data_IF_374544516516
#
_entry.id   IF_374544516516
#
_cell.length_a   1.000
_cell.length_b   1.000
_cell.length_c   1.000
_cell.angle_alpha   90.00
_cell.angle_beta   90.00
_cell.angle_gamma   90.00
#
_symmetry.space_group_name_H-M   'P 1'
#
loop_
_entity.id
_entity.type
_entity.pdbx_description
1 polymer ?
#
# COMPACT_ATOMS: atom_id res chain seq x y z
N UNK A 1 -35.03 4.46 19.37
CA UNK A 1 -34.46 4.52 17.81
C UNK A 1 -33.24 5.86 18.66
N UNK A 2 -32.79 6.13 17.70
CA UNK A 2 -31.57 6.86 17.64
C UNK A 2 -31.79 8.00 17.19
N UNK A 3 -31.37 9.67 17.79
CA UNK A 3 -31.40 10.43 16.91
C UNK A 3 -30.75 11.33 15.56
N UNK A 4 -31.72 10.84 14.91
CA UNK A 4 -30.89 10.65 13.02
C UNK A 4 -30.68 9.65 12.87
N UNK A 5 -30.80 8.25 13.46
CA UNK A 5 -30.64 6.53 13.14
C UNK A 5 -29.15 6.48 12.10
N UNK A 6 -29.12 5.64 11.86
CA UNK A 6 -28.09 5.16 10.59
C UNK A 6 -26.47 5.02 11.40
N UNK A 7 -26.28 4.64 12.45
CA UNK A 7 -24.60 4.53 13.37
C UNK A 7 -24.50 3.03 12.91
N UNK A 8 -23.23 2.63 12.78
CA UNK A 8 -22.44 2.27 12.74
C UNK A 8 -21.84 1.69 13.66
N UNK A 9 -21.49 0.64 14.31
CA UNK A 9 -20.43 0.57 15.32
C UNK A 9 -18.95 0.27 14.87
N UNK A 10 -18.21 0.83 14.64
CA UNK A 10 -16.47 0.82 14.38
C UNK A 10 -15.81 -0.24 15.39
N UNK A 11 -16.22 0.52 16.57
CA UNK A 11 -14.64 -0.12 17.63
C UNK A 11 -15.42 -0.20 19.13
N UNK A 12 -14.65 -1.13 19.92
CA UNK A 12 -15.12 -1.54 21.04
C UNK A 12 -13.67 -1.52 21.81
N UNK A 13 -13.59 -0.33 22.72
CA UNK A 13 -12.51 -0.66 24.14
C UNK A 13 -13.18 -0.84 25.42
N UNK A 14 -12.49 -2.00 25.95
CA UNK A 14 -13.38 -2.62 27.48
C UNK A 14 -11.89 -1.86 28.29
N UNK A 15 -12.46 -1.25 29.44
CA UNK A 15 -11.19 -1.31 30.28
C UNK A 15 -12.01 -2.24 31.87
N UNK A 16 -10.70 -2.77 32.48
CA UNK A 16 -9.62 -2.66 32.61
C UNK A 16 -9.41 -4.26 31.16
N UNK A 17 -8.58 -3.99 30.10
CA UNK A 17 -8.09 -4.86 29.06
C UNK A 17 -7.81 -6.47 29.33
N UNK A 18 -7.55 -6.77 30.49
CA UNK A 18 -6.75 -7.52 31.21
C UNK A 18 -7.26 -9.33 30.40
N UNK A 19 -8.47 -8.97 30.10
CA UNK A 19 -9.26 -10.59 29.50
C UNK A 19 -9.12 -11.73 28.71
N UNK A 20 -8.64 -10.89 27.53
CA UNK A 20 -9.26 -11.23 26.23
C UNK A 20 -8.91 -11.10 24.61
N UNK A 21 -7.21 -10.76 24.62
CA UNK A 21 -7.10 -10.25 23.26
C UNK A 21 -6.95 -11.82 22.70
N UNK A 22 -6.99 -12.56 21.44
CA UNK A 22 -6.15 -13.69 21.04
C UNK A 22 -4.86 -14.09 21.60
N UNK A 23 -4.40 -15.30 21.75
CA UNK A 23 -3.61 -16.01 22.33
C UNK A 23 -2.11 -15.57 21.71
N UNK A 24 -2.39 -14.84 20.55
CA UNK A 24 -1.26 -14.43 19.89
C UNK A 24 -1.00 -12.75 19.59
N UNK A 25 -1.91 -12.19 20.24
CA UNK A 25 -2.16 -10.41 20.21
C UNK A 25 -1.78 -10.37 22.40
N UNK A 26 -0.93 -9.82 22.56
CA UNK A 26 -1.21 -9.59 23.97
C UNK A 26 -1.89 -8.89 24.14
N UNK A 27 -2.70 -8.71 25.80
CA UNK A 27 -3.67 -8.25 26.08
C UNK A 27 -3.74 -6.59 26.30
N UNK A 28 -2.85 -5.72 25.10
CA UNK A 28 -2.30 -4.78 25.49
C UNK A 28 -2.42 -3.76 23.93
N UNK A 29 -2.37 -4.47 22.81
CA UNK A 29 -2.44 -4.16 21.88
C UNK A 29 -3.68 -2.74 21.38
N UNK A 30 -3.35 -1.78 21.78
CA UNK A 30 -4.17 -0.71 21.36
C UNK A 30 -4.07 0.16 20.21
N UNK A 31 -2.92 -0.01 19.61
CA UNK A 31 -2.18 0.20 18.32
C UNK A 31 -3.23 0.02 17.06
N UNK A 32 -3.71 -1.03 17.43
CA UNK A 32 -4.82 -1.84 16.10
C UNK A 32 -5.94 -0.85 16.18
N UNK A 33 -6.75 -0.16 17.76
CA UNK A 33 -7.70 0.61 17.89
C UNK A 33 -7.42 2.11 16.99
N UNK A 34 -6.30 2.51 16.79
CA UNK A 34 -5.59 3.78 16.20
C UNK A 34 -5.13 3.71 14.96
N UNK A 35 -5.59 2.62 13.84
CA UNK A 35 -5.10 2.45 12.71
C UNK A 35 -6.26 2.48 11.59
N UNK A 36 -6.67 3.30 11.92
CA UNK A 36 -8.08 4.41 10.99
C UNK A 36 -7.58 4.43 9.48
N UNK A 37 -6.31 4.98 9.25
CA UNK A 37 -6.02 5.03 8.01
C UNK A 37 -5.37 3.90 7.30
N UNK A 38 -4.61 3.32 8.12
CA UNK A 38 -3.71 1.88 7.56
C UNK A 38 -4.83 0.79 7.22
N UNK A 39 -4.39 0.59 6.04
CA UNK A 39 -5.45 -0.40 5.44
C UNK A 39 -4.84 -2.32 5.26
N UNK A 40 -3.48 -2.15 6.70
CA UNK A 40 -3.02 -3.11 6.46
C UNK A 40 -3.83 -4.01 7.35
N UNK A 41 -5.22 -3.52 8.58
CA UNK A 41 -5.83 -4.37 9.31
C UNK A 41 -6.77 -4.50 8.40
N UNK A 42 -7.35 -4.02 6.98
CA UNK A 42 -8.36 -4.43 6.57
C UNK A 42 -8.39 -6.05 5.61
N UNK A 43 -9.25 -6.35 5.86
CA UNK A 43 -9.55 -7.86 5.21
C UNK A 43 -8.97 -9.10 6.20
N UNK A 44 -8.24 -8.83 6.55
CA UNK A 44 -7.11 -9.97 7.66
C UNK A 44 -8.26 -10.72 8.58
N UNK A 45 -8.36 -11.78 8.94
CA UNK A 45 -9.42 -12.83 9.61
C UNK A 45 -9.34 -11.88 11.26
N UNK A 46 -7.87 -11.76 11.62
CA UNK A 46 -7.11 -11.30 13.12
C UNK A 46 -8.11 -10.02 13.36
N UNK A 47 -8.63 -9.21 12.45
CA UNK A 47 -8.99 -7.94 12.39
C UNK A 47 -10.44 -7.78 12.44
N UNK A 48 -10.93 -8.72 12.31
CA UNK A 48 -12.74 -8.99 12.34
C UNK A 48 -12.83 -8.24 14.06
N UNK A 49 -14.03 -7.29 13.51
CA UNK A 49 -14.93 -6.55 14.84
C UNK A 49 -15.70 -7.87 15.32
N UNK A 50 -15.54 -8.22 16.15
CA UNK A 50 -16.82 -9.39 17.08
C UNK A 50 -17.11 -8.18 17.91
N UNK A 51 -18.01 -8.19 17.90
CA UNK A 51 -19.01 -7.41 18.97
C UNK A 51 -19.53 -8.49 20.28
N UNK A 52 -19.10 -9.26 19.82
CA UNK A 52 -19.52 -10.54 21.64
C UNK A 52 -17.73 -10.55 21.77
N UNK A 53 -17.13 -10.12 21.54
CA UNK A 53 -15.22 -10.30 21.54
C UNK A 53 -15.40 -9.78 23.32
N UNK A 54 -14.83 -10.89 24.08
CA UNK A 54 -14.92 -10.07 25.47
C UNK A 54 -13.41 -9.26 25.60
N UNK A 55 -12.63 -8.73 24.60
CA UNK A 55 -11.46 -8.11 24.36
C UNK A 55 -11.54 -6.97 23.64
N UNK A 56 -10.92 -5.70 23.49
CA UNK A 56 -11.44 -4.35 22.37
C UNK A 56 -10.73 -5.10 21.17
N UNK A 57 -11.87 -4.51 20.36
CA UNK A 57 -11.83 -4.77 18.71
C UNK A 57 -11.79 -3.17 17.70
N UNK A 58 -11.89 -3.40 16.78
CA UNK A 58 -12.18 -2.50 15.84
C UNK A 58 -11.68 -2.91 14.36
N UNK A 59 -13.15 -2.63 13.79
CA UNK A 59 -13.30 -2.81 12.26
C UNK A 59 -13.56 -1.48 11.36
N UNK A 60 -12.36 -1.00 11.28
CA UNK A 60 -12.38 0.13 10.14
C UNK A 60 -13.13 -0.28 8.50
N UNK A 61 -13.00 -1.50 8.21
CA UNK A 61 -13.51 -2.07 7.00
C UNK A 61 -15.03 -1.63 6.94
N UNK A 62 -15.52 -1.38 7.85
CA UNK A 62 -16.94 -0.37 8.04
C UNK A 62 -17.02 1.05 7.07
N UNK A 63 -15.66 1.62 7.52
CA UNK A 63 -15.55 2.86 6.39
C UNK A 63 -15.08 3.03 5.41
N UNK A 64 -15.32 1.49 4.22
CA UNK A 64 -14.81 1.45 3.00
C UNK A 64 -16.32 1.59 2.23
N UNK A 65 -16.37 2.64 1.16
CA UNK A 65 -17.43 3.11 0.92
C UNK A 65 -18.30 4.05 1.79
N UNK A 66 -18.00 4.15 2.81
CA UNK A 66 -18.73 5.57 3.94
C UNK A 66 -18.32 6.70 3.11
N UNK A 67 -19.50 7.55 2.54
CA UNK A 67 -19.44 9.16 2.25
C UNK A 67 -18.88 9.92 3.19
N UNK A 68 -18.43 10.69 3.22
CA UNK A 68 -17.65 12.03 3.83
C UNK A 68 -18.51 13.42 3.32
N UNK A 69 -18.98 14.12 4.56
CA UNK A 69 -19.05 13.95 5.84
C UNK A 69 -19.41 13.30 6.80
N UNK A 70 -18.97 12.39 7.88
CA UNK A 70 -19.51 11.53 8.00
C UNK A 70 -19.22 11.80 9.97
N UNK A 71 -20.26 11.44 10.21
CA UNK A 71 -19.96 11.61 11.68
C UNK A 71 -19.83 10.73 12.59
N UNK A 72 -18.55 10.84 13.54
CA UNK A 72 -18.01 9.63 14.51
C UNK A 72 -18.42 10.14 16.03
N UNK A 73 -18.92 9.67 16.78
CA UNK A 73 -19.42 9.27 17.88
C UNK A 73 -18.55 8.45 19.06
N UNK A 74 -18.02 9.05 19.92
CA UNK A 74 -16.58 8.49 21.10
C UNK A 74 -17.80 8.25 22.26
N UNK A 75 -18.26 7.42 22.77
CA UNK A 75 -18.89 6.84 23.79
C UNK A 75 -18.42 6.67 24.68
N UNK A 76 -18.15 6.87 25.97
CA UNK A 76 -17.66 6.33 27.11
C UNK A 76 -17.77 5.94 27.98
N UNK A 77 -17.74 4.79 28.37
CA UNK A 77 -18.77 3.98 29.80
C UNK A 77 -19.64 3.30 29.38
N UNK A 78 -19.65 3.05 27.96
CA UNK A 78 -20.81 1.91 27.43
C UNK A 78 -21.24 0.52 27.72
N UNK A 79 -21.56 0.21 28.45
CA UNK A 79 -21.61 -1.12 28.99
C UNK A 79 -22.15 -2.07 27.71
N UNK A 80 -23.10 -1.42 27.16
CA UNK A 80 -23.71 -2.65 26.46
C UNK A 80 -24.19 -1.93 24.98
N UNK A 81 -23.84 -2.87 24.13
CA UNK A 81 -24.51 -2.09 22.77
C UNK A 81 -25.94 -1.75 22.66
N UNK A 82 -26.41 -1.05 23.50
CA UNK A 82 -28.09 -0.18 23.22
C UNK A 82 -28.34 0.67 22.59
N UNK A 83 -29.26 0.83 21.91
CA UNK A 83 -30.20 2.07 21.61
C UNK A 83 -30.07 3.29 22.53
N UNK A 84 -29.37 4.29 22.23
CA UNK A 84 -29.95 5.57 23.15
C UNK A 84 -28.49 6.49 23.87
N UNK A 85 -27.47 5.77 22.98
CA UNK A 85 -26.03 6.20 23.48
C UNK A 85 -26.24 7.78 23.55
N UNK A 86 -26.85 8.45 22.70
CA UNK A 86 -27.17 9.78 22.72
C UNK A 86 -27.10 10.61 24.33
N UNK A 87 -27.72 9.65 25.19
CA UNK A 87 -28.00 10.24 26.36
C UNK A 87 -26.79 9.88 27.43
N UNK A 88 -25.53 9.63 26.69
CA UNK A 88 -24.25 9.30 27.60
C UNK A 88 -23.73 10.51 27.78
N UNK A 89 -23.66 10.93 29.21
CA UNK A 89 -22.96 12.46 29.76
C UNK A 89 -21.17 12.34 29.14
N UNK A 90 -20.80 11.22 28.87
CA UNK A 90 -19.42 11.20 28.77
C UNK A 90 -19.25 10.61 26.85
N UNK A 91 -19.32 11.87 26.31
CA UNK A 91 -19.56 11.54 24.66
C UNK A 91 -19.17 12.38 24.10
N UNK A 92 -18.02 12.14 22.52
CA UNK A 92 -17.73 13.38 21.60
C UNK A 92 -18.51 13.29 20.36
N UNK A 93 -19.46 13.86 19.80
CA UNK A 93 -19.72 13.71 18.06
C UNK A 93 -19.15 14.51 17.56
N UNK A 94 -18.00 14.10 16.53
CA UNK A 94 -17.27 14.64 15.73
C UNK A 94 -17.96 14.78 14.23
N UNK A 95 -17.93 15.85 13.92
CA UNK A 95 -18.10 15.79 11.88
C UNK A 95 -16.55 15.59 11.59
N UNK A 96 -16.71 15.23 10.71
CA UNK A 96 -15.11 14.38 9.93
C UNK A 96 -15.83 14.60 8.39
N UNK A 97 -14.67 15.12 7.81
CA UNK A 97 -15.15 15.89 6.09
C UNK A 97 -14.59 14.71 5.71
N UNK A 98 -13.14 14.10 6.32
CA UNK A 98 -12.28 13.22 5.35
C UNK A 98 -11.98 11.93 6.01
N UNK A 99 -11.50 10.68 5.54
CA UNK A 99 -10.98 9.99 6.49
C UNK A 99 -9.35 10.16 6.89
N UNK A 100 -8.38 11.10 6.39
CA UNK A 100 -7.38 11.34 7.30
C UNK A 100 -8.13 12.20 8.29
N UNK A 101 -9.01 12.67 9.11
CA UNK A 101 -8.78 13.21 9.94
C UNK A 101 -9.59 12.37 10.99
N UNK A 102 -9.84 11.25 11.04
CA UNK A 102 -9.93 9.89 11.87
C UNK A 102 -8.52 9.64 12.24
N UNK A 103 -8.91 9.44 14.05
CA UNK A 103 -7.68 8.75 14.72
C UNK A 103 -6.66 7.90 14.11
N UNK A 104 -5.45 8.48 13.84
CA UNK A 104 -4.67 7.27 13.03
C UNK A 104 -3.34 7.40 13.94
N UNK A 105 -2.73 6.28 13.70
CA UNK A 105 -1.55 5.86 14.37
C UNK A 105 -0.41 5.65 13.40
N UNK A 106 0.91 6.61 14.14
CA UNK A 106 2.23 7.00 12.90
C UNK A 106 2.07 7.99 12.40
N UNK A 107 1.00 8.27 12.20
CA UNK A 107 0.89 9.95 11.32
C UNK A 107 0.66 10.82 12.24
N UNK A 108 1.58 12.56 11.88
CA UNK A 108 1.34 13.30 12.57
C UNK A 108 0.02 14.10 11.88
N UNK A 109 -0.76 14.66 12.02
CA UNK A 109 -2.21 15.36 11.91
C UNK A 109 -2.49 16.83 12.38
N UNK A 110 -1.64 17.89 11.33
CA UNK A 110 -1.83 18.80 11.82
C UNK A 110 -3.23 19.37 10.88
N UNK A 111 -3.87 19.72 11.55
CA UNK A 111 -5.32 20.30 11.24
C UNK A 111 -5.21 21.61 11.62
N UNK A 112 -5.77 22.66 11.07
CA UNK A 112 -6.20 24.22 10.63
C UNK A 112 -7.39 24.39 11.17
N UNK A 113 -7.64 25.72 11.45
CA UNK A 113 -8.85 26.12 12.14
C UNK A 113 -9.64 26.05 10.16
N UNK A 114 -10.54 25.61 10.16
CA UNK A 114 -11.57 25.77 8.80
C UNK A 114 -11.21 24.14 8.19
N UNK A 115 -10.33 23.50 8.88
CA UNK A 115 -10.03 22.06 7.96
C UNK A 115 -11.46 21.30 8.26
N UNK A 116 -12.39 21.73 8.73
CA UNK A 116 -13.46 20.96 8.83
C UNK A 116 -14.07 19.87 10.09
N UNK A 117 -12.55 19.34 10.79
CA UNK A 117 -13.28 18.17 12.22
C UNK A 117 -14.03 19.11 13.00
N UNK A 118 -15.51 19.19 13.56
CA UNK A 118 -16.40 19.93 14.23
C UNK A 118 -16.34 18.84 15.42
N UNK A 119 -16.67 19.29 16.04
CA UNK A 119 -17.71 18.56 17.22
C UNK A 119 -18.27 19.10 18.43
N UNK A 120 -19.31 18.64 18.81
CA UNK A 120 -20.08 18.71 20.18
C UNK A 120 -20.47 17.56 20.76
N UNK A 121 -20.81 18.25 22.05
CA UNK A 121 -21.35 16.99 23.20
C UNK A 121 -22.89 16.33 22.83
N UNK A 122 -23.54 16.33 22.57
CA UNK A 122 -24.86 16.44 22.23
C UNK A 122 -25.42 16.59 21.05
N UNK A 123 -26.35 15.70 20.45
CA UNK A 123 -26.96 15.71 18.52
C UNK A 123 -27.60 17.11 18.49
N UNK A 124 -27.99 17.74 19.71
CA UNK A 124 -28.58 19.00 19.60
C UNK A 124 -28.03 20.04 19.61
N UNK A 125 -26.36 20.17 20.60
CA UNK A 125 -25.76 21.50 20.20
C UNK A 125 -25.08 21.86 19.13
N UNK A 126 -24.93 22.97 18.89
CA UNK A 126 -24.20 23.94 17.98
C UNK A 126 -22.86 23.04 17.30
N UNK A 127 -22.81 23.12 16.24
CA UNK A 127 -21.03 22.52 15.95
C UNK A 127 -20.19 23.29 16.54
N UNK A 128 -18.65 23.35 17.13
CA UNK A 128 -17.53 24.17 17.42
C UNK A 128 -16.41 23.28 16.77
N UNK A 129 -16.31 24.20 15.80
CA UNK A 129 -14.48 24.05 15.53
C UNK A 129 -13.61 23.26 16.50
N UNK A 130 -12.84 22.70 16.18
CA UNK A 130 -11.60 21.57 16.85
C UNK A 130 -10.31 22.57 16.70
N UNK A 131 -10.39 23.61 15.63
CA UNK A 131 -9.95 24.75 15.41
C UNK A 131 -8.19 23.45 15.32
N UNK A 132 -6.91 24.54 15.25
CA UNK A 132 -5.66 24.17 14.90
C UNK A 132 -5.06 23.46 16.14
N UNK A 133 -5.63 23.05 17.23
CA UNK A 133 -4.90 22.62 18.34
C UNK A 133 -5.27 21.30 18.85
N UNK A 134 -5.73 20.12 17.42
CA UNK A 134 -5.66 18.77 17.20
C UNK A 134 -4.37 18.59 17.43
N UNK A 135 -3.63 17.88 17.69
CA UNK A 135 -2.51 16.98 17.50
C UNK A 135 -2.35 14.98 17.28
N UNK A 136 -2.02 14.81 16.45
CA UNK A 136 -1.47 13.35 16.68
C UNK A 136 -0.06 13.20 16.54
N UNK A 137 0.87 12.08 16.75
CA UNK A 137 1.94 12.01 16.64
C UNK A 137 2.07 10.06 16.80
N UNK A 138 2.88 9.63 16.69
CA UNK A 138 3.11 8.33 16.72
C UNK A 138 2.39 7.68 17.75
N UNK A 139 2.51 8.15 18.80
CA UNK A 139 1.66 7.40 19.99
C UNK A 139 -0.03 8.20 20.47
N UNK A 140 -0.48 8.57 19.68
CA UNK A 140 -1.72 9.31 20.13
C UNK A 140 -2.37 10.58 19.25
N UNK A 141 -4.19 10.44 19.69
CA UNK A 141 -4.17 11.71 18.59
C UNK A 141 -5.58 12.25 19.82
N UNK A 142 -5.58 13.23 19.77
CA UNK A 142 -6.07 14.32 20.72
C UNK A 142 -6.87 15.54 19.91
N UNK A 143 -8.08 15.59 20.22
CA UNK A 143 -8.58 16.60 19.38
C UNK A 143 -8.60 17.71 20.99
N UNK A 144 -7.82 18.80 20.92
CA UNK A 144 -8.18 20.03 22.37
C UNK A 144 -9.41 20.90 21.93
N UNK A 145 -10.27 21.31 22.49
CA UNK A 145 -11.16 22.40 22.63
C UNK A 145 -10.04 23.76 22.53
N UNK A 146 -10.71 24.75 22.25
CA UNK A 146 -9.72 26.22 22.50
C UNK A 146 -10.26 26.59 23.94
N UNK A 147 -11.00 26.19 24.90
CA UNK A 147 -10.29 26.06 26.61
C UNK A 147 -9.75 25.27 27.24
N UNK A 148 -9.02 24.51 26.30
CA UNK A 148 -8.03 23.49 27.12
C UNK A 148 -8.60 22.44 27.52
N UNK A 149 -9.99 21.55 26.88
CA UNK A 149 -10.51 21.04 27.95
C UNK A 149 -10.27 19.58 26.78
N UNK A 150 -9.68 18.42 27.48
CA UNK A 150 -9.73 17.12 25.82
C UNK A 150 -10.77 16.91 25.67
N UNK A 151 -11.07 16.46 24.67
CA UNK A 151 -12.23 16.51 24.32
C UNK A 151 -12.46 14.70 23.98
N UNK A 152 -11.28 13.82 23.64
CA UNK A 152 -11.18 12.61 23.55
C UNK A 152 -9.49 12.12 23.28
N UNK A 153 -8.77 11.51 23.98
CA UNK A 153 -7.27 11.19 23.88
C UNK A 153 -7.51 9.80 23.43
N UNK A 154 -6.95 9.45 22.26
CA UNK A 154 -6.63 7.74 22.07
C UNK A 154 -4.59 8.08 22.44
N UNK A 155 -4.32 6.83 23.25
CA UNK A 155 -3.22 7.35 23.82
C UNK A 155 -2.77 5.41 24.20
N UNK A 156 -1.27 4.87 23.55
CA UNK A 156 -0.93 4.12 23.25
C UNK A 156 0.78 4.35 23.30
N UNK A 157 1.07 4.07 25.32
CA UNK A 157 2.02 3.56 25.70
C UNK A 157 3.04 2.57 25.82
N UNK A 158 2.85 1.76 25.27
CA UNK A 158 3.62 0.57 24.94
C UNK A 158 4.09 0.43 23.86
N UNK A 159 5.92 0.80 23.78
CA UNK A 159 6.56 1.01 22.54
C UNK A 159 7.03 -0.19 22.14
N UNK A 160 6.93 -1.22 22.95
CA UNK A 160 7.74 -2.90 22.46
C UNK A 160 6.84 -3.26 21.52
N UNK A 161 5.64 -2.97 21.48
CA UNK A 161 4.64 -3.60 19.96
C UNK A 161 5.20 -2.98 18.94
N UNK A 162 5.16 -1.62 19.35
CA UNK A 162 4.90 -0.61 18.08
C UNK A 162 6.46 -0.44 17.47
N UNK A 163 7.63 -0.64 17.86
CA UNK A 163 8.59 -0.19 17.27
C UNK A 163 10.21 -1.06 17.88
N UNK A 164 9.59 -1.88 18.91
CA UNK A 164 10.69 -3.06 19.55
C UNK A 164 11.28 -2.67 20.02
N UNK A 165 11.28 -1.11 21.05
CA UNK A 165 11.72 -0.99 22.10
C UNK A 165 11.43 -2.21 24.09
N UNK A 166 12.37 -1.40 24.59
CA UNK A 166 11.70 -1.99 26.08
C UNK A 166 10.34 -1.95 26.14
N UNK A 167 9.97 -2.88 26.82
CA UNK A 167 8.42 -2.49 27.71
C UNK A 167 8.35 -1.45 28.31
N UNK A 168 7.77 -0.98 27.78
CA UNK A 168 7.02 0.28 29.33
C UNK A 168 5.83 0.02 29.61
N UNK A 169 5.75 0.14 31.07
CA UNK A 169 4.92 -0.03 32.04
C UNK A 169 3.71 0.71 32.01
N UNK A 170 3.11 1.19 30.93
CA UNK A 170 2.11 2.08 30.99
C UNK A 170 0.66 1.41 30.02
N UNK A 171 -0.37 2.50 30.78
CA UNK A 171 -1.69 2.30 30.19
C UNK A 171 -2.33 2.70 28.23
N UNK A 172 -2.91 1.70 28.79
CA UNK A 172 -3.82 2.05 26.97
C UNK A 172 -5.32 2.69 27.42
N UNK A 173 -6.24 3.68 27.28
CA UNK A 173 -7.37 4.07 27.34
C UNK A 173 -7.75 5.49 26.28
N UNK A 174 -9.31 5.60 26.57
CA UNK A 174 -9.42 6.60 25.84
C UNK A 174 -9.81 7.46 26.85
N UNK A 175 -9.28 8.97 27.10
CA UNK A 175 -9.56 9.79 28.21
C UNK A 175 -10.16 11.00 27.85
N UNK A 176 -11.27 11.22 29.24
CA UNK A 176 -11.80 12.47 28.79
C UNK A 176 -11.94 13.21 30.25
N UNK A 177 -11.38 14.71 29.64
CA UNK A 177 -11.33 16.31 30.86
C UNK A 177 -10.86 16.99 30.86
N UNK A 178 -10.11 17.87 31.62
CA UNK A 178 -9.44 19.01 31.25
C UNK A 178 -8.10 18.48 32.41
N UNK A 179 -6.90 18.99 32.21
CA UNK A 179 -5.62 18.48 32.50
C UNK A 179 -4.95 17.32 32.47
N UNK A 180 -3.71 16.88 31.68
CA UNK A 180 -3.22 15.35 31.94
C UNK A 180 -2.47 15.82 33.39
N UNK A 181 -2.77 15.10 34.45
CA UNK A 181 -2.12 15.09 35.68
C UNK A 181 -2.78 14.39 36.56
N UNK A 182 -2.18 12.72 36.14
CA UNK A 182 -1.54 12.52 38.18
C UNK A 182 -2.51 11.31 38.55
N UNK A 183 -3.47 11.08 38.04
CA UNK A 183 -3.92 10.00 39.14
C UNK A 183 -4.68 8.40 37.77
N UNK A 184 -4.67 7.35 37.94
CA UNK A 184 -5.18 6.51 37.34
C UNK A 184 -6.86 5.80 36.83
N UNK A 185 -7.27 7.63 37.56
CA UNK A 185 -9.01 7.58 37.38
C UNK A 185 -9.52 7.49 36.16
N UNK A 186 -8.92 7.79 35.18
CA UNK A 186 -9.28 8.36 33.88
C UNK A 186 -9.45 7.66 32.83
N UNK A 187 -9.42 5.85 33.05
CA UNK A 187 -9.38 4.92 31.90
C UNK A 187 -10.88 5.01 31.28
N UNK A 188 -10.93 4.94 30.50
CA UNK A 188 -12.71 4.99 30.13
C UNK A 188 -12.39 3.69 29.16
N UNK A 189 -13.87 3.09 29.45
CA UNK A 189 -14.30 1.98 28.01
C UNK A 189 -14.37 2.63 27.03
N UNK A 190 -14.75 2.78 25.65
CA UNK A 190 -14.86 3.35 24.16
C UNK A 190 -15.39 2.45 23.26
N UNK A 191 -16.71 3.27 22.65
CA UNK A 191 -17.23 2.90 21.57
C UNK A 191 -17.01 3.56 20.69
N UNK A 192 -16.69 3.40 19.57
CA UNK A 192 -16.66 4.40 18.00
C UNK A 192 -17.53 3.74 17.33
N UNK A 193 -18.43 5.06 16.86
CA UNK A 193 -19.56 4.70 16.28
C UNK A 193 -19.69 5.99 15.14
N UNK A 194 -19.86 5.55 13.82
CA UNK A 194 -20.05 6.31 12.53
C UNK A 194 -21.47 6.20 11.72
N UNK A 195 -21.78 7.27 11.28
CA UNK A 195 -22.87 7.56 10.51
C UNK A 195 -22.54 8.48 9.56
N UNK A 196 -22.50 8.03 8.02
CA UNK A 196 -23.15 9.06 6.57
C UNK A 196 -23.80 10.32 6.85
N UNK A 197 -23.46 11.63 7.18
CA UNK A 197 -24.72 12.79 7.46
C UNK A 197 -25.14 13.25 6.15
N UNK A 198 -24.64 13.08 4.72
CA UNK A 198 -25.35 12.96 4.07
C UNK A 198 -25.04 12.17 2.29
N UNK A 199 -25.98 11.17 1.98
CA UNK A 199 -25.53 11.10 0.72
C UNK A 199 -24.49 11.70 -0.05
N UNK A 200 -23.75 11.24 -0.65
CA UNK A 200 -22.65 11.72 -2.07
C UNK A 200 -23.77 13.11 -2.54
N UNK A 201 -23.12 14.26 -2.28
CA UNK A 201 -23.55 15.45 -3.00
C UNK A 201 -23.97 15.14 -4.21
N UNK A 202 -25.05 15.73 -4.88
CA UNK A 202 -25.32 14.82 -6.31
C UNK A 202 -24.96 15.36 -7.99
N UNK A 203 -23.50 15.51 -7.90
CA UNK A 203 -22.37 15.30 -8.45
C UNK A 203 -21.37 14.36 -8.29
N UNK A 204 -21.91 13.85 -6.97
CA UNK A 204 -21.40 12.59 -6.86
C UNK A 204 -21.75 11.03 -7.09
N UNK A 205 -23.08 11.41 -7.16
CA UNK A 205 -23.99 10.12 -8.06
C UNK A 205 -23.65 9.88 -9.37
N UNK A 206 -23.06 11.11 -10.40
CA UNK A 206 -22.68 11.14 -11.43
C UNK A 206 -21.30 10.23 -11.59
N UNK A 207 -20.32 10.10 -9.86
CA UNK A 207 -19.39 9.75 -10.48
C UNK A 207 -19.20 8.47 -10.48
N UNK A 208 -18.15 7.75 -11.46
CA UNK A 208 -17.75 6.40 -11.64
C UNK A 208 -16.76 6.05 -10.43
N UNK A 209 -17.23 4.97 -9.19
CA UNK A 209 -16.60 4.56 -8.15
C UNK A 209 -15.52 3.36 -8.51
N UNK A 210 -14.47 3.40 -8.24
CA UNK A 210 -13.96 2.33 -7.97
C UNK A 210 -14.35 1.27 -7.24
N UNK A 211 -14.83 -0.41 -7.66
CA UNK A 211 -15.55 -1.47 -7.10
C UNK A 211 -14.31 -2.93 -7.34
N UNK A 212 -14.88 -3.59 -5.72
CA UNK A 212 -13.98 -4.42 -5.55
C UNK A 212 -14.47 -5.90 -6.45
N UNK A 213 -14.47 -6.81 -7.28
CA UNK A 213 -14.97 -7.49 -7.68
C UNK A 213 -15.34 -8.65 -6.78
N UNK A 214 -15.74 -9.66 -7.25
CA UNK A 214 -15.81 -11.14 -5.95
C UNK A 214 -14.38 -12.20 -6.21
N UNK A 215 -13.84 -11.42 -7.47
CA UNK A 215 -12.25 -11.71 -7.56
C UNK A 215 -11.27 -11.04 -6.62
N UNK A 216 -11.66 -10.10 -5.83
CA UNK A 216 -10.75 -9.83 -5.28
C UNK A 216 -9.64 -8.31 -6.10
N UNK A 217 -9.95 -8.45 -7.35
CA UNK A 217 -9.65 -7.19 -7.84
C UNK A 217 -10.49 -6.03 -8.60
N UNK A 218 -9.60 -4.72 -8.64
CA UNK A 218 -10.24 -3.59 -8.80
C UNK A 218 -10.95 -3.35 -10.20
N UNK A 219 -12.00 -2.77 -10.01
CA UNK A 219 -12.48 -1.91 -11.73
C UNK A 219 -12.88 -1.20 -11.14
N UNK A 220 -13.48 -0.20 -12.39
CA UNK A 220 -14.52 0.57 -12.36
C UNK A 220 -15.89 0.27 -12.37
N UNK A 221 -17.28 0.72 -11.28
CA UNK A 221 -18.01 0.17 -11.16
C UNK A 221 -19.40 0.43 -12.68
N UNK A 222 -18.96 0.91 -13.59
CA UNK A 222 -19.19 1.18 -14.48
C UNK A 222 -18.54 0.18 -15.39
N UNK A 223 -17.70 -0.71 -14.74
CA UNK A 223 -17.04 -2.07 -15.73
C UNK A 223 -15.80 -1.41 -17.07
N UNK A 224 -15.39 0.07 -16.85
CA UNK A 224 -14.51 0.64 -17.67
C UNK A 224 -13.64 -0.05 -16.99
N UNK A 225 -12.50 -0.35 -17.91
CA UNK A 225 -11.01 -0.14 -17.14
C UNK A 225 -10.16 1.12 -17.82
N UNK A 226 -8.83 1.12 -16.76
CA UNK A 226 -8.01 1.77 -17.21
C UNK A 226 -7.20 1.05 -17.63
N UNK A 227 -5.70 1.76 -18.61
CA UNK A 227 -4.82 0.87 -19.31
C UNK A 227 -3.40 0.74 -18.23
N UNK A 228 -3.46 1.73 -17.57
CA UNK A 228 -2.24 1.57 -15.98
C UNK A 228 -2.67 1.75 -15.21
N UNK A 229 -1.76 1.09 -13.75
CA UNK A 229 -1.58 1.69 -12.47
C UNK A 229 -2.27 3.00 -12.50
N UNK A 230 -1.24 4.21 -12.82
CA UNK A 230 -1.12 5.68 -13.37
C UNK A 230 -2.50 5.93 -13.05
N UNK A 231 -3.14 5.49 -14.77
CA UNK A 231 -4.82 5.81 -14.94
C UNK A 231 -5.77 5.59 -13.99
N UNK A 232 -5.41 4.36 -13.26
CA UNK A 232 -6.34 4.28 -12.01
C UNK A 232 -6.12 5.75 -11.38
N UNK A 233 -4.61 5.65 -11.03
CA UNK A 233 -4.53 6.62 -9.34
C UNK A 233 -4.49 8.56 -9.74
N UNK A 234 -4.68 8.17 -11.11
CA UNK A 234 -5.15 9.74 -11.71
C UNK A 234 -6.44 9.59 -12.78
N UNK A 235 -7.72 9.53 -12.52
CA UNK A 235 -8.67 8.80 -12.92
C UNK A 235 -8.80 10.01 -14.35
N UNK A 236 -9.75 9.63 -15.28
CA UNK A 236 -9.51 10.90 -16.28
C UNK A 236 -11.37 11.44 -15.27
N UNK A 237 -11.61 12.52 -16.45
CA UNK A 237 -12.59 13.40 -16.27
C UNK A 237 -13.98 12.26 -15.62
N UNK A 238 -15.04 12.80 -14.67
CA UNK A 238 -15.97 11.76 -14.51
C UNK A 238 -15.72 10.68 -13.92
N UNK A 239 -14.92 10.34 -13.59
CA UNK A 239 -14.19 8.96 -12.73
C UNK A 239 -13.49 9.85 -11.41
N UNK A 240 -14.21 9.26 -10.07
CA UNK A 240 -13.41 9.39 -8.96
C UNK A 240 -13.22 8.41 -8.12
N UNK A 241 -12.26 9.11 -6.86
CA UNK A 241 -11.83 8.21 -6.14
C UNK A 241 -12.36 8.53 -5.21
N UNK A 242 -13.45 7.22 -4.45
CA UNK A 242 -14.06 7.31 -3.24
C UNK A 242 -14.01 5.57 -2.45
N UNK A 243 -13.39 5.96 -2.03
CA UNK A 243 -12.81 4.22 -1.03
C UNK A 243 -11.47 4.07 -1.47
N UNK A 244 -11.06 2.66 -1.79
CA UNK A 244 -9.75 2.22 -1.42
C UNK A 244 -9.13 2.60 -2.63
N UNK A 245 -8.31 3.54 -3.10
CA UNK A 245 -6.56 3.61 -3.60
C UNK A 245 -5.81 2.98 -3.01
N UNK A 246 -6.43 1.80 -3.06
CA UNK A 246 -4.85 0.60 -2.31
C UNK A 246 -4.05 0.51 -2.95
N UNK A 247 -2.92 0.15 -2.74
CA UNK A 247 -1.98 -1.43 -3.70
C UNK A 247 -2.69 -2.06 -3.82
N UNK A 248 -3.01 -2.98 -4.43
CA UNK A 248 -3.93 -4.41 -4.59
C UNK A 248 -3.74 -4.50 -6.45
N UNK A 249 -4.91 -5.59 -6.56
CA UNK A 249 -5.23 -6.31 -7.55
C UNK A 249 -5.61 -5.11 -8.35
N UNK A 250 -6.06 -5.05 -9.69
CA UNK A 250 -6.89 -3.87 -10.54
C UNK A 250 -6.60 -5.00 -11.69
N UNK A 251 -8.28 -4.63 -12.83
CA UNK A 251 -8.11 -5.32 -13.85
C UNK A 251 -7.57 -3.68 -14.57
N UNK A 252 -6.64 -4.03 -16.10
CA UNK A 252 -6.35 -3.18 -17.17
C UNK A 252 -6.63 -3.91 -17.78
N UNK A 253 -6.93 -2.61 -19.52
CA UNK A 253 -7.07 -2.80 -20.66
C UNK A 253 -5.77 -2.85 -21.19
N UNK A 254 -5.61 -3.54 -22.13
CA UNK A 254 -4.11 -3.68 -23.09
C UNK A 254 -4.74 -3.98 -24.37
N UNK A 255 -4.38 -3.77 -25.34
CA UNK A 255 -4.43 -3.86 -26.58
C UNK A 255 -4.46 -5.40 -26.82
N UNK A 256 -4.06 -6.44 -26.06
CA UNK A 256 -3.83 -7.86 -26.49
C UNK A 256 -5.82 -8.26 -24.90
N UNK A 257 -5.90 -7.52 -24.79
CA UNK A 257 -7.10 -8.19 -23.97
C UNK A 257 -6.88 -7.47 -22.17
N UNK A 258 -7.85 -7.88 -21.73
CA UNK A 258 -7.94 -7.31 -20.35
C UNK A 258 -7.44 -8.25 -19.48
N UNK A 259 -6.24 -7.39 -18.41
CA UNK A 259 -5.20 -7.99 -17.50
C UNK A 259 -5.91 -7.88 -16.61
N UNK A 260 -4.77 -8.73 -15.03
CA UNK A 260 -5.10 -8.90 -13.76
C UNK A 260 -3.30 -8.45 -13.77
N UNK A 261 -2.98 -7.47 -13.01
CA UNK A 261 -2.03 -6.80 -12.48
C UNK A 261 -2.24 -6.55 -11.35
N UNK A 262 -1.02 -6.26 -10.50
CA UNK A 262 -0.78 -5.55 -8.97
C UNK A 262 -0.58 -4.46 -9.64
N UNK A 263 -0.99 -3.30 -9.03
CA UNK A 263 -0.76 -1.72 -8.74
C UNK A 263 -0.39 -1.49 -7.26
N UNK A 264 0.76 -0.36 -7.20
CA UNK A 264 1.20 0.22 -5.63
C UNK A 264 1.11 1.55 -6.27
N UNK A 265 0.43 1.51 -5.18
CA UNK A 265 -1.12 3.36 -5.46
C UNK A 265 0.21 3.99 -4.22
N UNK A 266 0.77 3.82 -3.50
CA UNK A 266 1.74 4.60 -2.50
C UNK A 266 3.14 4.42 -2.74
N UNK A 267 4.01 4.13 -3.28
CA UNK A 267 5.26 4.19 -3.53
C UNK A 267 5.53 5.42 -4.28
N UNK A 268 6.07 6.42 -3.29
CA UNK A 268 6.61 7.63 -4.49
C UNK A 268 5.76 8.34 -5.27
N UNK A 269 4.51 8.11 -4.86
CA UNK A 269 3.12 9.09 -5.33
C UNK A 269 2.49 8.06 -6.06
N UNK A 270 3.02 6.91 -6.23
CA UNK A 270 1.90 5.63 -6.54
C UNK A 270 2.16 5.60 -8.20
N UNK A 271 0.92 4.40 -8.61
CA UNK A 271 0.41 4.37 -9.93
C UNK A 271 1.77 3.68 -10.59
N UNK A 272 2.17 2.60 -9.74
CA UNK A 272 3.21 1.49 -10.47
C UNK A 272 2.36 0.29 -11.06
N UNK A 273 2.69 -0.18 -11.65
CA UNK A 273 2.23 -1.49 -12.73
C UNK A 273 3.23 -2.64 -12.07
N UNK A 274 3.20 -3.41 -11.37
CA UNK A 274 3.74 -4.68 -11.76
C UNK A 274 3.81 -5.47 -13.22
N UNK A 275 5.32 -5.70 -13.72
CA UNK A 275 5.40 -6.55 -14.80
C UNK A 275 5.80 -7.59 -14.86
N UNK A 276 6.57 -7.96 -13.53
CA UNK A 276 7.41 -9.38 -13.64
C UNK A 276 8.16 -9.13 -12.35
N UNK A 277 7.92 -10.56 -12.10
CA UNK A 277 8.42 -11.11 -10.63
C UNK A 277 8.78 -12.90 -10.58
N UNK A 278 10.41 -12.26 -10.17
CA UNK A 278 11.23 -12.94 -10.64
C UNK A 278 12.03 -13.83 -8.99
N UNK A 279 11.52 -15.35 -9.20
CA UNK A 279 11.46 -16.04 -7.79
C UNK A 279 13.25 -16.81 -8.07
N UNK A 280 14.33 -16.42 -6.40
CA UNK A 280 15.30 -17.36 -6.37
C UNK A 280 14.54 -18.13 -5.01
N UNK A 281 15.68 -19.36 -4.98
CA UNK A 281 16.05 -20.30 -6.09
C UNK A 281 14.72 -20.79 -6.58
N UNK A 282 15.06 -20.88 -8.32
CA UNK A 282 13.70 -20.99 -9.24
C UNK A 282 13.93 -22.54 -9.53
N UNK A 283 14.47 -23.37 -8.70
CA UNK A 283 14.79 -25.17 -9.18
C UNK A 283 12.89 -25.98 -8.81
N UNK A 284 12.22 -25.38 -7.87
CA UNK A 284 11.12 -26.03 -7.60
C UNK A 284 9.82 -26.13 -8.31
N UNK A 285 9.83 -24.68 -9.22
CA UNK A 285 8.15 -24.55 -9.52
C UNK A 285 8.22 -24.07 -11.05
N UNK A 286 8.90 -24.39 -11.64
CA UNK A 286 8.38 -24.35 -13.07
C UNK A 286 7.23 -25.26 -13.70
N UNK A 287 6.47 -25.16 -14.26
CA UNK A 287 5.56 -25.99 -15.09
C UNK A 287 5.94 -26.71 -15.69
N UNK A 288 5.12 -27.97 -16.26
CA UNK A 288 5.21 -28.67 -16.25
C UNK A 288 5.74 -28.48 -18.14
N UNK A 289 6.51 -28.73 -18.86
CA UNK A 289 6.65 -28.67 -20.61
C UNK A 289 8.22 -27.45 -20.53
N UNK A 290 8.46 -26.39 -19.23
CA UNK A 290 9.18 -25.37 -19.16
C UNK A 290 10.30 -26.72 -18.00
N UNK A 291 11.89 -26.05 -18.30
CA UNK A 291 12.81 -26.37 -17.61
C UNK A 291 12.75 -24.99 -16.50
N UNK A 292 12.78 -25.67 -15.30
CA UNK A 292 13.51 -24.38 -14.04
C UNK A 292 14.77 -23.18 -14.77
N UNK A 293 14.55 -23.38 -15.87
CA UNK A 293 16.03 -22.49 -16.45
C UNK A 293 15.38 -21.79 -17.41
N UNK A 294 13.93 -21.47 -17.90
CA UNK A 294 13.78 -20.65 -18.91
C UNK A 294 13.28 -19.61 -18.66
N UNK A 295 14.47 -18.53 -18.22
CA UNK A 295 14.65 -16.86 -17.48
C UNK A 295 14.53 -16.02 -18.95
N UNK A 296 14.29 -16.17 -20.40
CA UNK A 296 14.44 -16.33 -21.35
C UNK A 296 13.17 -15.17 -20.89
N UNK A 297 12.24 -15.69 -21.21
CA UNK A 297 10.71 -15.20 -20.93
C UNK A 297 11.19 -13.45 -19.94
N UNK A 298 11.91 -13.13 -19.21
CA UNK A 298 11.54 -12.05 -18.20
C UNK A 298 12.56 -10.79 -19.38
N UNK A 299 13.78 -11.50 -20.31
CA UNK A 299 14.61 -10.33 -21.07
C UNK A 299 13.93 -9.92 -22.21
N UNK A 300 12.66 -10.29 -22.46
CA UNK A 300 11.95 -10.05 -23.79
C UNK A 300 10.54 -8.98 -23.48
N UNK A 301 11.41 -7.99 -23.02
CA UNK A 301 10.59 -6.17 -22.90
C UNK A 301 10.45 -5.88 -24.32
N UNK A 302 11.04 -5.99 -25.46
CA UNK A 302 10.78 -5.19 -26.50
C UNK A 302 10.09 -6.34 -27.49
N UNK A 303 10.19 -7.66 -27.00
CA UNK A 303 9.63 -8.53 -27.92
C UNK A 303 7.76 -8.46 -27.74
N UNK A 304 7.06 -8.29 -28.20
CA UNK A 304 5.61 -8.62 -28.81
C UNK A 304 5.29 -10.66 -28.45
N UNK A 305 6.08 -11.13 -29.47
CA UNK A 305 6.35 -12.49 -29.17
C UNK A 305 6.79 -13.61 -28.12
N UNK A 306 7.26 -13.15 -27.43
CA UNK A 306 7.55 -13.86 -25.62
C UNK A 306 6.61 -13.80 -25.11
N UNK A 307 4.89 -13.85 -25.71
CA UNK A 307 4.07 -13.71 -24.55
C UNK A 307 3.28 -14.63 -24.55
N UNK A 308 2.89 -15.21 -23.77
CA UNK A 308 1.36 -16.07 -23.88
C UNK A 308 1.23 -17.59 -23.60
N UNK A 309 2.04 -18.00 -22.89
CA UNK A 309 1.46 -19.20 -21.92
C UNK A 309 0.43 -18.31 -20.77
N UNK A 310 -0.69 -18.54 -21.25
CA UNK A 310 -1.89 -17.99 -20.31
C UNK A 310 -1.51 -18.53 -18.44
N UNK A 311 -1.13 -19.46 -18.80
CA UNK A 311 -0.32 -20.19 -17.14
C UNK A 311 0.56 -19.08 -16.45
N UNK A 312 1.61 -18.41 -17.22
CA UNK A 312 2.55 -17.07 -16.54
C UNK A 312 1.70 -15.67 -16.72
N UNK A 313 1.04 -15.27 -17.33
CA UNK A 313 0.40 -13.82 -17.56
C UNK A 313 -0.26 -13.48 -16.31
N UNK A 314 0.49 -12.48 -16.14
CA UNK A 314 0.59 -11.40 -14.52
C UNK A 314 0.20 -11.78 -13.81
N UNK A 315 0.51 -13.03 -13.13
CA UNK A 315 0.02 -13.78 -12.20
C UNK A 315 1.17 -13.82 -11.03
N UNK A 316 1.51 -12.45 -10.21
CA UNK A 316 2.40 -12.32 -8.89
C UNK A 316 2.26 -13.88 -7.81
N UNK A 317 1.43 -14.10 -7.92
CA UNK A 317 0.90 -15.58 -7.16
C UNK A 317 1.46 -16.76 -7.82
N UNK A 318 2.28 -16.68 -8.94
CA UNK A 318 3.07 -17.79 -9.91
C UNK A 318 3.84 -18.04 -9.14
N UNK A 319 4.10 -19.81 -8.68
CA UNK A 319 4.98 -20.06 -8.07
C UNK A 319 6.45 -19.91 -8.97
N UNK A 320 6.21 -19.66 -9.93
CA UNK A 320 7.72 -20.04 -11.07
C UNK A 320 7.82 -18.36 -11.54
N UNK A 321 8.69 -18.12 -12.07
CA UNK A 321 9.18 -16.58 -12.69
C UNK A 321 7.85 -16.33 -13.87
N UNK A 322 7.62 -14.95 -14.07
CA UNK A 322 6.89 -14.56 -15.07
C UNK A 322 7.28 -12.98 -15.26
N UNK A 323 6.58 -12.60 -16.89
CA UNK A 323 6.43 -11.46 -17.22
C UNK A 323 5.67 -10.72 -18.06
N UNK A 324 5.04 -9.87 -17.96
CA UNK A 324 3.52 -9.14 -18.36
C UNK A 324 4.17 -8.13 -19.60
N UNK A 325 4.80 -8.07 -20.44
CA UNK A 325 5.52 -6.87 -21.12
C UNK A 325 3.87 -6.07 -22.00
N UNK A 326 2.58 -6.83 -21.74
CA UNK A 326 1.85 -6.76 -22.90
C UNK A 326 1.53 -4.96 -22.68
N UNK A 327 1.83 -4.96 -21.19
CA UNK A 327 0.87 -3.43 -20.35
C UNK A 327 1.73 -2.35 -21.25
N UNK A 328 3.29 -2.82 -21.72
CA UNK A 328 3.69 -1.84 -22.25
C UNK A 328 3.35 -1.16 -23.60
N UNK A 329 2.44 -1.82 -24.22
CA UNK A 329 1.70 -1.15 -25.58
C UNK A 329 0.76 -0.85 -25.46
N UNK A 330 0.43 -0.38 -24.12
CA UNK A 330 -0.53 0.77 -23.45
C UNK A 330 -0.15 1.45 -22.54
N UNK A 331 1.27 1.85 -22.26
CA UNK A 331 2.47 2.79 -21.71
C UNK A 331 2.24 3.81 -22.56
N UNK A 332 2.09 5.23 -22.14
CA UNK A 332 3.08 6.07 -23.16
C UNK A 332 4.44 6.57 -22.20
N UNK A 333 5.19 6.84 -22.95
CA UNK A 333 6.70 6.69 -22.61
C UNK A 333 6.90 8.77 -22.85
N UNK A 334 7.81 9.09 -21.95
CA UNK A 334 9.00 8.52 -21.07
C UNK A 334 8.25 7.70 -20.16
N UNK A 335 8.85 6.58 -19.32
CA UNK A 335 8.26 5.97 -18.00
C UNK A 335 9.51 5.95 -17.20
N UNK A 336 8.92 5.85 -16.04
CA UNK A 336 9.81 5.10 -14.65
C UNK A 336 9.90 3.45 -14.40
N UNK A 337 10.87 2.68 -14.53
CA UNK A 337 10.97 1.52 -13.94
C UNK A 337 11.96 1.13 -12.78
N UNK A 338 10.78 0.76 -11.79
CA UNK A 338 11.42 0.29 -10.66
C UNK A 338 11.76 -1.14 -10.70
N UNK A 339 13.28 -1.76 -10.31
CA UNK A 339 13.41 -3.43 -9.76
C UNK A 339 13.91 -2.93 -8.52
N UNK A 340 13.07 -3.89 -8.09
CA UNK A 340 13.01 -3.69 -6.62
C UNK A 340 13.94 -5.50 -6.20
N UNK A 341 15.13 -5.41 -5.87
CA UNK A 341 15.44 -6.75 -5.18
C UNK A 341 15.22 -7.39 -4.01
N UNK A 342 14.73 -8.53 -3.67
CA UNK A 342 14.04 -8.99 -2.32
C UNK A 342 14.85 -10.75 -1.94
N UNK A 343 14.44 -10.83 -0.84
CA UNK A 343 15.42 -12.67 -0.72
C UNK A 343 13.51 -13.29 -0.22
N UNK A 344 13.06 -12.98 -1.51
CA UNK A 344 12.02 -14.09 -1.56
C UNK A 344 10.90 -14.07 -1.06
N UNK A 345 10.61 -12.58 -0.75
CA UNK A 345 9.21 -12.68 0.31
C UNK A 345 7.91 -12.54 -0.87
N UNK A 346 6.88 -12.83 -0.77
CA UNK A 346 5.96 -12.77 -1.53
C UNK A 346 4.79 -11.44 -1.31
N UNK A 347 5.44 -10.55 -0.72
CA UNK A 347 5.13 -9.35 0.08
C UNK A 347 4.83 -8.51 -1.08
N UNK A 348 3.95 -8.67 -1.75
CA UNK A 348 3.67 -6.50 -2.55
C UNK A 348 3.30 -5.74 -1.64
N UNK A 349 3.73 -5.58 -0.76
CA UNK A 349 3.87 -4.07 0.23
C UNK A 349 4.04 -2.74 -0.48
N UNK A 350 4.04 -1.56 0.47
CA UNK A 350 5.04 -0.48 0.26
C UNK A 350 6.10 -0.35 -0.07
N UNK A 351 6.76 -0.43 -1.10
CA UNK A 351 8.05 -0.72 -1.30
C UNK A 351 8.96 0.76 -1.13
N UNK A 352 8.40 1.85 -0.61
CA UNK A 352 9.17 3.20 -0.27
C UNK A 352 10.19 2.71 0.30
N UNK A 353 10.35 1.97 1.71
CA UNK A 353 11.37 1.25 2.94
C UNK A 353 12.32 0.51 1.81
N UNK A 354 11.88 -0.48 0.80
CA UNK A 354 13.09 -0.70 0.46
C UNK A 354 14.52 -0.64 0.52
N UNK A 355 15.00 -1.04 1.01
CA UNK A 355 16.95 -0.44 0.68
C UNK A 355 17.83 -0.85 -0.75
N UNK A 356 17.07 -1.84 -1.41
CA UNK A 356 17.80 -2.62 -2.74
C UNK A 356 16.92 -1.83 -3.19
N UNK A 357 16.28 -1.11 -4.00
CA UNK A 357 15.72 -0.51 -5.54
C UNK A 357 16.70 0.29 -6.39
N UNK A 358 16.92 0.00 -7.32
CA UNK A 358 16.62 0.59 -8.79
C UNK A 358 15.49 1.79 -9.45
N UNK A 359 15.64 2.85 -9.71
CA UNK A 359 14.52 3.61 -10.66
C UNK A 359 15.30 4.09 -11.22
N UNK A 360 14.29 3.74 -12.67
CA UNK A 360 15.22 3.90 -14.04
C UNK A 360 14.31 4.94 -14.38
N UNK A 361 14.27 6.43 -15.10
CA UNK A 361 13.55 6.74 -16.09
C UNK A 361 13.81 6.43 -17.56
N UNK A 362 13.23 6.26 -18.30
CA UNK A 362 13.10 5.68 -19.49
C UNK A 362 12.45 6.07 -20.48
N UNK A 363 13.45 6.59 -21.36
CA UNK A 363 12.45 7.68 -22.59
C UNK A 363 11.78 7.23 -23.56
N UNK A 364 12.11 5.52 -24.24
CA UNK A 364 11.29 4.86 -24.67
C UNK A 364 11.93 3.37 -24.65
N UNK A 365 10.63 2.70 -25.27
CA UNK A 365 10.94 1.35 -25.78
C UNK A 365 12.29 0.46 -25.95
N UNK A 366 13.24 1.05 -26.58
CA UNK A 366 14.58 0.98 -26.86
C UNK A 366 15.53 0.78 -26.27
N UNK A 367 14.84 1.54 -25.60
CA UNK A 367 16.42 1.92 -24.66
C UNK A 367 16.21 0.87 -23.21
N UNK A 368 14.98 -0.25 -22.84
CA UNK A 368 14.77 -0.95 -21.70
C UNK A 368 15.46 -2.17 -21.74
N UNK A 369 15.65 -3.32 -20.84
CA UNK A 369 16.12 -4.23 -20.92
C UNK A 369 15.29 -5.29 -21.87
N UNK A 370 16.01 -5.47 -22.56
CA UNK A 370 16.06 -6.42 -23.44
C UNK A 370 17.30 -7.62 -24.07
N UNK A 371 16.67 -9.17 -24.09
CA UNK A 371 17.55 -10.15 -24.67
C UNK A 371 17.66 -9.91 -26.16
N UNK A 372 18.64 -11.10 -26.72
CA UNK A 372 19.06 -10.59 -28.29
C UNK A 372 19.15 -9.72 -28.99
N UNK A 373 18.95 -8.45 -28.33
CA UNK A 373 19.83 -7.44 -28.95
C UNK A 373 21.11 -6.92 -28.21
N UNK A 374 21.70 -6.08 -28.90
CA UNK A 374 23.01 -5.92 -28.16
C UNK A 374 22.46 -4.48 -28.33
N UNK A 375 22.91 -3.39 -27.41
CA UNK A 375 22.38 -2.00 -27.27
C UNK A 375 23.60 -1.75 -26.02
N UNK A 376 24.30 -0.65 -27.13
CA UNK A 376 25.31 0.34 -26.16
C UNK A 376 24.37 1.27 -25.99
N UNK A 377 24.46 1.82 -24.59
CA UNK A 377 23.72 3.45 -24.24
C UNK A 377 24.83 4.33 -24.23
N UNK A 378 24.45 5.17 -25.24
CA UNK A 378 25.56 6.46 -25.12
C UNK A 378 25.11 7.32 -24.25
N UNK A 379 25.92 8.23 -23.73
CA UNK A 379 25.85 9.35 -22.53
C UNK A 379 24.59 10.17 -23.65
N UNK A 380 23.41 10.57 -22.47
CA UNK A 380 22.14 11.22 -22.88
C UNK A 380 21.13 10.53 -24.00
N UNK A 381 21.63 9.18 -24.14
CA UNK A 381 20.43 8.41 -24.51
C UNK A 381 18.97 8.29 -23.52
N UNK A 382 18.78 8.66 -22.40
CA UNK A 382 18.01 9.13 -21.65
C UNK A 382 17.41 7.76 -20.52
N UNK A 383 18.57 6.77 -20.76
CA UNK A 383 18.39 6.26 -19.37
C UNK A 383 19.20 7.12 -18.57
N UNK A 384 18.19 7.16 -17.07
CA UNK A 384 18.74 7.74 -16.12
C UNK A 384 18.14 6.86 -14.63
N UNK A 385 18.88 6.99 -13.89
CA UNK A 385 18.78 6.19 -12.89
C UNK A 385 19.19 6.91 -11.68
N UNK A 386 18.30 6.45 -9.81
CA UNK A 386 18.55 6.90 -9.08
C UNK A 386 18.04 5.75 -8.04
N UNK A 387 18.54 5.44 -6.54
CA UNK A 387 18.53 4.44 -5.61
C UNK A 387 17.30 5.01 -4.88
N UNK A 388 17.28 6.07 -4.83
CA UNK A 388 16.06 6.72 -3.70
C UNK A 388 15.55 7.32 -4.33
N UNK A 389 13.90 7.76 -4.41
CA UNK A 389 13.29 8.81 -4.45
C UNK A 389 13.19 10.03 -4.44
N UNK A 390 14.05 10.53 -3.10
CA UNK A 390 14.53 11.69 -3.26
C UNK A 390 16.09 11.95 -3.89
N UNK A 391 16.60 11.28 -4.36
CA UNK A 391 18.39 11.65 -5.04
C UNK A 391 17.60 12.01 -6.64
N UNK A 392 18.72 12.87 -6.53
CA UNK A 392 19.24 13.43 -8.36
C UNK A 392 19.45 12.28 -9.40
N UNK A 393 18.62 12.53 -10.35
CA UNK A 393 19.07 11.62 -11.81
C UNK A 393 20.45 11.55 -11.92
N UNK A 394 20.86 10.47 -12.13
CA UNK A 394 21.77 10.13 -12.67
C UNK A 394 22.14 9.48 -14.44
N UNK A 395 22.43 10.13 -15.17
CA UNK A 395 22.94 9.41 -16.26
C UNK A 395 23.18 7.71 -16.33
N UNK A 396 22.95 7.24 -16.56
CA UNK A 396 23.55 5.72 -16.92
C UNK A 396 24.97 5.90 -17.57
N UNK A 397 25.19 6.87 -18.75
CA UNK A 397 26.25 7.14 -19.83
C UNK A 397 26.74 6.20 -20.57
N UNK A 398 27.49 6.26 -21.14
CA UNK A 398 27.98 5.68 -22.32
C UNK A 398 28.69 4.63 -21.66
N UNK A 399 29.02 3.70 -20.48
CA UNK A 399 29.61 2.54 -19.71
C UNK A 399 28.43 1.60 -19.39
N UNK A 400 27.73 1.78 -19.89
CA UNK A 400 27.03 0.61 -20.03
C UNK A 400 26.64 -0.35 -21.43
N UNK A 401 26.68 -1.65 -21.20
CA UNK A 401 26.63 -2.47 -22.76
C UNK A 401 25.30 -3.28 -22.37
N UNK A 402 24.45 -3.45 -23.18
CA UNK A 402 24.33 -4.96 -23.20
C UNK A 402 24.19 -5.60 -24.71
N UNK A 403 24.06 -7.23 -24.26
CA UNK A 403 24.69 -8.08 -25.65
C UNK A 403 23.32 -8.74 -25.60
N UNK A 404 23.57 -10.13 -26.71
CA UNK A 404 22.30 -10.53 -26.49
C UNK A 404 21.84 -11.73 -25.19
N UNK A 405 22.71 -11.29 -23.90
CA UNK A 405 22.02 -12.28 -22.79
C UNK A 405 22.00 -11.38 -22.14
N UNK A 406 22.60 -10.33 -21.90
CA UNK A 406 22.63 -8.98 -20.65
C UNK A 406 22.69 -7.75 -20.85
N UNK A 407 22.19 -7.74 -19.70
CA UNK A 407 21.62 -5.73 -19.64
C UNK A 407 21.81 -5.52 -18.31
N UNK A 408 23.03 -4.57 -18.53
CA UNK A 408 23.90 -4.12 -17.20
C UNK A 408 24.03 -2.38 -17.17
N UNK A 409 22.93 -1.63 -16.69
CA UNK A 409 23.54 -0.08 -16.57
C UNK A 409 24.30 0.03 -15.42
N UNK A 410 25.58 0.36 -15.96
CA UNK A 410 26.64 0.47 -14.78
C UNK A 410 26.59 2.37 -14.38
N UNK A 411 26.78 2.24 -13.00
CA UNK A 411 27.49 3.45 -12.50
C UNK A 411 28.56 4.16 -13.08
N UNK A 412 28.55 5.11 -12.51
CA UNK A 412 30.57 5.73 -12.87
C UNK A 412 31.43 5.60 -12.05
N UNK A 413 31.30 4.43 -11.15
CA UNK A 413 32.03 3.52 -10.93
C UNK A 413 32.38 2.04 -10.72
N UNK A 414 31.84 1.56 -12.13
CA UNK A 414 31.45 0.40 -12.19
C UNK A 414 30.99 -0.57 -11.36
N UNK A 415 29.70 -0.17 -10.70
CA UNK A 415 28.76 -1.26 -10.34
C UNK A 415 27.79 -0.83 -11.07
N UNK A 416 27.68 -2.19 -10.63
CA UNK A 416 26.14 -2.60 -11.46
C UNK A 416 25.23 -2.28 -11.04
N UNK A 417 24.08 -1.25 -11.51
CA UNK A 417 23.05 -0.99 -10.84
C UNK A 417 21.82 -2.04 -10.80
N UNK A 418 21.42 -2.68 -11.63
CA UNK A 418 21.20 -3.99 -11.98
C UNK A 418 21.71 -4.53 -13.27
N UNK A 419 22.18 -5.96 -13.12
CA UNK A 419 22.03 -6.94 -14.18
C UNK A 419 21.28 -7.81 -13.79
N UNK A 420 20.72 -7.89 -15.49
CA UNK A 420 19.66 -9.09 -15.74
C UNK A 420 20.99 -9.65 -16.71
N UNK A 421 20.59 -11.02 -16.24
CA UNK A 421 21.64 -11.82 -17.07
C UNK A 421 21.33 -13.07 -17.48
N UNK A 422 21.23 -13.88 -18.89
CA UNK A 422 21.01 -14.91 -19.21
C UNK A 422 22.28 -15.63 -19.21
N UNK A 423 22.61 -17.34 -18.57
CA UNK A 423 23.84 -17.92 -18.05
C UNK A 423 23.89 -19.09 -19.14
N UNK A 424 22.86 -19.84 -19.57
CA UNK A 424 22.43 -21.17 -19.96
C UNK A 424 22.33 -21.14 -21.29
N UNK A 425 23.17 -20.71 -22.06
CA UNK A 425 22.75 -20.74 -23.56
C UNK A 425 21.69 -21.51 -24.57
N UNK A 426 21.85 -22.76 -23.36
CA UNK A 426 21.31 -24.31 -24.62
C UNK A 426 19.84 -24.22 -24.43
N UNK A 427 18.95 -23.33 -23.65
CA UNK A 427 17.69 -23.37 -23.80
C UNK A 427 17.03 -22.20 -24.34
N UNK A 428 18.10 -21.20 -25.16
CA UNK A 428 17.63 -20.15 -25.90
C UNK A 428 17.50 -20.35 -27.33
N UNK A 429 15.91 -20.47 -27.79
CA UNK A 429 15.69 -21.12 -28.63
C UNK A 429 16.46 -21.34 -30.49
N UNK A 430 17.72 -19.93 -30.24
CA UNK A 430 18.02 -19.21 -31.76
C UNK A 430 19.09 -19.93 -31.62
N UNK A 431 20.14 -20.12 -30.42
CA UNK A 431 21.52 -20.72 -30.29
C UNK A 431 21.92 -22.21 -30.05
N UNK A 432 22.40 -22.87 -31.09
CA UNK A 432 22.70 -24.26 -30.40
C UNK A 432 24.44 -24.21 -29.60
N UNK A 433 24.04 -24.41 -28.50
CA UNK A 433 25.28 -23.99 -27.89
C UNK A 433 25.25 -25.08 -26.15
N UNK A 434 26.13 -25.86 -25.92
CA UNK A 434 26.16 -26.63 -24.90
C UNK A 434 25.55 -26.18 -23.69
N UNK A 435 24.96 -26.50 -22.56
CA UNK A 435 24.77 -26.57 -21.82
C UNK A 435 25.63 -26.00 -20.76
N UNK A 436 25.74 -24.28 -20.21
CA UNK A 436 26.36 -23.98 -18.96
C UNK A 436 25.64 -23.78 -17.95
N UNK A 437 26.51 -24.15 -16.62
CA UNK A 437 25.76 -24.49 -15.30
C UNK A 437 26.02 -22.57 -14.45
N UNK A 438 25.54 -21.79 -15.27
CA UNK A 438 25.65 -20.61 -14.84
C UNK A 438 23.67 -20.06 -14.36
N UNK A 439 23.84 -18.94 -13.74
CA UNK A 439 23.20 -18.79 -12.82
C UNK A 439 22.05 -17.41 -13.43
N UNK A 440 20.69 -17.50 -13.38
CA UNK A 440 20.10 -16.23 -13.80
C UNK A 440 19.34 -15.33 -12.65
N UNK A 441 19.59 -13.70 -12.59
CA UNK A 441 19.21 -13.25 -11.53
C UNK A 441 18.90 -11.57 -11.79
N UNK A 442 18.31 -11.11 -11.41
CA UNK A 442 18.96 -9.68 -10.93
C UNK A 442 20.42 -9.51 -9.70
N UNK A 443 20.96 -8.85 -10.17
CA UNK A 443 22.13 -8.62 -9.18
C UNK A 443 22.75 -6.77 -9.14
N UNK A 444 22.97 -6.62 -8.07
CA UNK A 444 23.68 -5.59 -7.15
C UNK A 444 24.88 -5.53 -6.55
N UNK A 445 25.97 -4.40 -7.22
CA UNK A 445 27.43 -4.59 -6.73
C UNK A 445 28.18 -4.53 -7.73
N UNK A 446 29.30 -4.81 -7.28
CA UNK A 446 30.80 -4.65 -8.07
C UNK A 446 31.29 -6.30 -8.60
N UNK A 447 31.78 -6.49 -9.50
CA UNK A 447 31.89 -7.89 -9.94
C UNK A 447 31.38 -9.15 -10.64
N UNK A 448 31.69 -9.19 -11.91
CA UNK A 448 30.92 -10.89 -11.76
C UNK A 448 32.02 -11.81 -11.74
N UNK A 449 31.67 -12.70 -10.26
CA UNK A 449 32.71 -13.65 -10.10
C UNK A 449 32.91 -14.44 -8.51
N UNK A 450 31.46 -13.84 -8.05
CA UNK A 450 31.65 -14.25 -6.30
C UNK A 450 31.02 -15.87 -6.11
N UNK A 451 31.10 -16.73 -5.65
CA UNK A 451 30.03 -17.90 -5.07
C UNK A 451 28.71 -17.40 -5.06
N UNK A 452 28.04 -18.38 -5.87
CA UNK A 452 26.53 -18.72 -5.91
C UNK A 452 25.32 -18.16 -4.71
N UNK A 453 25.85 -17.17 -3.82
CA UNK A 453 25.02 -16.47 -3.10
C UNK A 453 24.41 -15.00 -3.52
N UNK A 454 24.31 -14.51 -5.03
CA UNK A 454 24.04 -13.31 -5.14
C UNK A 454 23.21 -13.12 -6.19
N UNK A 455 21.82 -14.14 -6.08
CA UNK A 455 21.22 -14.27 -6.82
C UNK A 455 19.88 -13.61 -5.85
N UNK A 456 19.51 -12.72 -6.50
CA UNK A 456 17.90 -11.97 -5.84
C UNK A 456 16.65 -12.57 -6.36
N UNK A 457 15.66 -12.68 -5.79
CA UNK A 457 14.45 -12.66 -6.06
C UNK A 457 14.32 -10.84 -6.53
N UNK A 458 13.67 -10.58 -7.53
CA UNK A 458 13.24 -9.32 -8.48
C UNK A 458 11.89 -8.71 -8.67
N UNK A 459 11.68 -7.82 -8.25
CA UNK A 459 10.15 -7.30 -8.78
C UNK A 459 10.98 -6.31 -9.75
N UNK A 460 9.48 -6.24 -10.56
CA UNK A 460 9.43 -4.68 -11.86
C UNK A 460 8.51 -4.34 -11.94
N UNK A 461 8.68 -3.11 -11.77
CA UNK A 461 7.24 -2.11 -11.92
C UNK A 461 7.21 -1.09 -12.93
N UNK A 462 6.51 -0.29 -13.53
CA UNK A 462 6.42 0.50 -14.62
C UNK A 462 5.29 1.30 -14.14
N UNK A 463 5.51 2.93 -14.06
CA UNK A 463 4.69 3.90 -14.38
C UNK A 463 4.95 4.79 -15.45
N UNK A 464 3.98 5.62 -15.98
CA UNK A 464 4.06 6.60 -16.88
C UNK A 464 4.10 7.85 -16.49
N UNK A 465 5.49 8.98 -16.72
CA UNK A 465 5.50 10.09 -16.34
C UNK A 465 4.17 11.21 -16.13
N UNK A 466 3.60 11.01 -17.79
CA UNK A 466 2.57 12.13 -17.61
C UNK A 466 0.78 11.82 -17.81
#
# INVERSE_FOLDING_TARGET
TTAGGGWTVLGHYRYPGNGNAPGDIDNRDYAYYMRSRTRQAFGLEGYYGDPNSPGPWMDWRSLDGIGFPAEMAVVLDMNDFSSGWENYDRKVIYRVKTADQLPNYGTDQDLTTGDNLYWKRNPGDAWADVGGNTSSGTYYWYTRHPNDNYLVLFHASNYRYLDGRGATNHQHSAYWGAGMGGNNSWHHSAKILIRETAPPAAAEANEIRLALGADGVRTWADNSLSATCKQYRNPPAGKAYRGDIGSGWYRLRTPAGDIKAFCDMHSNGGGWTLVSFYRHPGYQNAPAGHENRDYDLYMHARDNVAIGNAAYIGDPDSAGAWADWRLLSAVSFPLEMSVLLGRGLPYLGDFSGTSAKVIYRVKDRTVMPNSTTSQDLVTGDNLYYKLNPGDNWTDVGGNSASGIYYWYPRASNNNYLTLLHESNYAYLRDVPRGATNYHYSFYYGSGMGGPNDWHYSGHMFVRELN
#
